data_IF_865982057953
#
_entry.id   IF_865982057953
#
_cell.length_a   1.000
_cell.length_b   1.000
_cell.length_c   1.000
_cell.angle_alpha   90.00
_cell.angle_beta   90.00
_cell.angle_gamma   90.00
#
_symmetry.space_group_name_H-M   'P 1'
#
loop_
_entity.id
_entity.type
_entity.pdbx_description
1 polymer ?
#
# COMPACT_ATOMS: atom_id res chain seq x y z
N UNK A 1 -0.08 7.79 -15.35
CA UNK A 1 0.96 7.11 -14.33
C UNK A 1 1.28 5.72 -14.78
N UNK A 2 2.12 5.70 -15.66
CA UNK A 2 2.88 4.44 -15.94
C UNK A 2 3.76 3.92 -14.79
N UNK A 3 3.82 4.17 -13.93
CA UNK A 3 4.51 3.21 -12.67
C UNK A 3 3.35 2.85 -11.63
N UNK A 4 2.45 3.13 -11.70
CA UNK A 4 1.04 2.40 -11.32
C UNK A 4 0.61 1.18 -11.64
N UNK A 5 0.88 1.54 -13.46
CA UNK A 5 0.34 0.28 -13.87
C UNK A 5 1.02 -0.92 -13.77
N UNK A 6 2.41 -0.46 -13.75
CA UNK A 6 3.62 -1.69 -13.18
C UNK A 6 3.23 -2.21 -12.31
N UNK A 7 2.78 -1.43 -11.23
CA UNK A 7 3.09 -2.19 -9.86
C UNK A 7 1.21 -2.67 -9.37
N UNK A 8 0.44 -2.50 -10.38
CA UNK A 8 -1.52 -2.72 -10.33
C UNK A 8 -1.05 -4.36 -10.19
N UNK A 9 -0.24 -4.91 -10.73
CA UNK A 9 -0.51 -6.69 -11.04
C UNK A 9 0.90 -7.10 -9.74
N UNK A 10 1.58 -6.44 -9.16
CA UNK A 10 2.63 -6.95 -8.07
C UNK A 10 1.63 -7.11 -6.73
N UNK A 11 0.65 -5.71 -6.57
CA UNK A 11 0.29 -5.64 -5.70
C UNK A 11 -1.43 -6.39 -5.07
N UNK A 12 -2.10 -6.79 -6.76
CA UNK A 12 -2.23 -7.83 -6.75
C UNK A 12 -2.08 -9.14 -6.06
N UNK A 13 -0.96 -9.56 -6.65
CA UNK A 13 -0.20 -10.79 -6.04
C UNK A 13 0.34 -10.95 -4.83
N UNK A 14 0.34 -9.50 -4.03
CA UNK A 14 0.66 -9.54 -2.82
C UNK A 14 -0.27 -9.73 -1.75
N UNK A 15 -1.56 -9.46 -2.50
CA UNK A 15 -2.88 -9.10 -1.87
C UNK A 15 -3.40 -10.55 -1.57
N UNK A 16 -3.05 -11.40 -3.08
CA UNK A 16 -3.46 -12.47 -2.77
C UNK A 16 -2.57 -13.42 -1.58
N UNK A 17 -0.98 -13.48 -1.68
CA UNK A 17 -0.54 -14.20 -0.51
C UNK A 17 -0.65 -13.19 0.76
N UNK A 18 -0.80 -12.27 1.06
CA UNK A 18 -1.15 -11.80 2.52
C UNK A 18 -2.58 -12.84 3.11
N UNK A 19 -3.62 -12.34 1.66
CA UNK A 19 -4.54 -13.40 2.29
C UNK A 19 -4.31 -14.83 2.67
N UNK A 20 -3.62 -15.59 1.97
CA UNK A 20 -3.20 -17.08 2.15
C UNK A 20 -2.00 -16.99 3.63
N UNK A 21 -1.39 -15.98 4.11
CA UNK A 21 0.11 -16.21 4.71
C UNK A 21 -1.08 -15.56 6.15
N UNK A 22 -1.81 -14.39 6.29
CA UNK A 22 -1.68 -13.80 7.26
C UNK A 22 -3.66 -13.40 7.63
N UNK A 23 -4.34 -13.63 6.35
CA UNK A 23 -5.93 -13.96 6.46
C UNK A 23 -6.32 -12.77 6.68
N UNK A 24 -7.04 -12.11 7.47
CA UNK A 24 -7.96 -10.88 7.51
C UNK A 24 -7.11 -9.69 8.45
N UNK A 25 -6.03 -10.22 9.08
CA UNK A 25 -5.08 -9.09 9.98
C UNK A 25 -4.06 -8.69 9.11
N UNK A 26 -4.23 -8.60 7.76
CA UNK A 26 -3.38 -7.71 6.58
C UNK A 26 -4.45 -7.05 5.68
N UNK A 27 -5.02 -5.79 5.07
CA UNK A 27 -5.56 -5.56 4.08
C UNK A 27 -4.45 -4.42 3.25
N UNK A 28 -4.93 -4.97 1.67
CA UNK A 28 -4.20 -4.18 0.85
C UNK A 28 -5.64 -3.13 0.17
N UNK A 29 -5.21 -1.39 0.33
CA UNK A 29 -5.68 -0.63 -0.15
C UNK A 29 -5.37 -0.14 -1.47
N UNK A 30 -5.90 0.56 -2.00
CA UNK A 30 -5.54 1.41 -3.16
C UNK A 30 -6.76 2.86 -3.27
N UNK A 31 -5.99 4.07 -3.08
CA UNK A 31 -6.57 5.50 -3.42
C UNK A 31 -6.05 5.48 -4.53
N UNK A 32 -7.44 6.23 -5.57
CA UNK A 32 -7.19 7.21 -6.63
C UNK A 32 -6.67 8.88 -6.20
N UNK A 33 -5.69 9.09 -5.81
CA UNK A 33 -5.66 10.79 -5.41
C UNK A 33 -5.76 11.45 -6.62
N UNK A 34 -6.04 11.25 -7.90
CA UNK A 34 -6.85 12.25 -8.81
C UNK A 34 -8.08 12.30 -8.68
N UNK A 35 -8.58 11.60 -8.27
CA UNK A 35 -10.03 11.70 -7.70
C UNK A 35 -9.84 13.22 -6.48
N UNK A 36 -10.65 13.99 -7.10
CA UNK A 36 -11.46 15.69 -6.31
C UNK A 36 -11.51 14.91 -4.78
N UNK A 37 -12.40 13.97 -4.56
CA UNK A 37 -12.66 13.60 -2.99
C UNK A 37 -11.89 13.00 -2.02
N UNK A 38 -10.71 12.53 -2.98
CA UNK A 38 -9.57 11.88 -1.65
C UNK A 38 -8.10 12.98 -1.89
N UNK A 39 -8.30 14.03 -2.51
CA UNK A 39 -7.26 15.28 -2.81
C UNK A 39 -7.10 15.25 -0.95
N UNK A 40 -8.17 15.55 -0.12
CA UNK A 40 -7.95 16.51 0.96
C UNK A 40 -7.39 14.95 1.94
N UNK A 41 -7.56 13.49 1.53
CA UNK A 41 -6.98 12.20 2.18
C UNK A 41 -5.63 12.21 1.94
N UNK A 42 -5.59 11.96 0.43
CA UNK A 42 -3.72 11.72 -0.16
C UNK A 42 -2.81 13.39 0.45
N UNK A 43 -3.60 14.64 0.79
CA UNK A 43 -2.30 15.76 1.15
C UNK A 43 -2.44 15.13 2.69
N UNK A 44 -3.42 14.76 3.39
CA UNK A 44 -3.32 14.58 5.02
C UNK A 44 -1.69 13.73 4.96
N UNK A 45 -1.67 12.64 4.20
CA UNK A 45 -0.67 11.63 3.78
C UNK A 45 0.77 11.80 3.44
N UNK A 46 0.37 13.43 3.10
CA UNK A 46 1.84 13.73 2.51
C UNK A 46 2.11 13.59 0.67
N UNK A 47 1.46 12.66 0.00
CA UNK A 47 1.27 11.95 -1.18
C UNK A 47 1.57 12.98 -2.21
N UNK A 48 3.02 13.08 -2.54
CA UNK A 48 3.27 14.17 -3.38
C UNK A 48 3.63 13.81 -4.82
N UNK A 49 3.67 12.19 -4.76
CA UNK A 49 3.86 11.32 -6.37
C UNK A 49 3.31 10.25 -6.40
N UNK A 50 3.40 9.46 -7.80
CA UNK A 50 2.58 8.14 -7.75
C UNK A 50 3.59 6.72 -8.70
N UNK A 51 3.10 6.00 -7.95
CA UNK A 51 2.58 5.15 -6.70
C UNK A 51 3.46 5.73 -5.43
N UNK A 52 2.88 5.58 -4.15
CA UNK A 52 3.16 5.68 -3.16
C UNK A 52 2.51 4.74 -2.54
N UNK A 53 3.20 4.54 -1.66
CA UNK A 53 2.84 3.16 -0.53
C UNK A 53 3.35 3.47 0.88
N UNK A 54 2.28 3.42 2.03
CA UNK A 54 2.10 3.47 3.15
C UNK A 54 1.30 2.66 3.75
N UNK A 55 2.15 1.69 4.53
CA UNK A 55 1.40 0.91 5.96
C UNK A 55 1.30 1.89 6.82
N UNK A 56 -0.51 0.72 7.57
CA UNK A 56 -0.65 1.72 8.62
C UNK A 56 -0.71 -0.06 9.65
N UNK A 57 0.08 0.80 10.41
CA UNK A 57 -0.18 -0.67 11.50
C UNK A 57 -0.82 -0.09 12.97
N UNK A 58 -1.06 -0.72 13.73
CA UNK A 58 -2.10 -0.33 15.17
C UNK A 58 -3.23 -0.01 14.76
N UNK A 59 -4.14 -0.68 14.11
CA UNK A 59 -5.21 -0.08 13.62
C UNK A 59 -5.64 1.31 12.44
N UNK A 60 -4.65 1.63 12.38
CA UNK A 60 -4.54 3.09 11.60
C UNK A 60 -3.95 4.14 12.23
N UNK A 61 -3.37 3.65 13.62
CA UNK A 61 -2.65 4.81 14.86
C UNK A 61 -1.46 5.42 14.32
N UNK A 62 -0.45 4.14 13.51
CA UNK A 62 0.33 4.43 13.46
C UNK A 62 0.81 4.21 11.79
N UNK A 63 1.34 5.43 11.03
CA UNK A 63 1.68 5.06 9.57
C UNK A 63 3.12 5.27 9.20
N UNK A 64 3.52 4.10 8.88
CA UNK A 64 4.98 4.01 8.23
C UNK A 64 4.78 4.42 6.58
N UNK A 65 6.13 4.89 5.87
CA UNK A 65 7.11 4.97 4.98
C UNK A 65 7.02 3.47 4.19
N UNK A 66 6.62 3.11 3.00
CA UNK A 66 7.27 1.86 2.34
C UNK A 66 8.69 1.95 1.61
N UNK A 67 9.48 1.35 2.17
CA UNK A 67 11.05 1.44 2.19
C UNK A 67 11.50 0.09 1.28
N UNK A 68 10.58 -0.93 1.18
CA UNK A 68 10.42 -2.00 0.87
C UNK A 68 10.72 -2.43 -1.08
N UNK A 69 10.57 -3.23 -1.72
CA UNK A 69 10.75 -3.48 -2.78
C UNK A 69 9.19 -3.40 -3.50
N UNK A 70 8.94 -3.21 -4.66
CA UNK A 70 7.99 -2.72 -5.14
C UNK A 70 7.51 -3.73 -6.20
N UNK A 71 7.21 -5.21 -5.51
CA UNK A 71 7.34 -6.21 -6.08
C UNK A 71 6.49 -7.07 -5.33
N UNK A 72 5.45 -8.01 -5.28
CA UNK A 72 4.54 -8.34 -4.45
C UNK A 72 5.16 -9.16 -3.29
N UNK A 73 6.48 -10.05 -3.31
CA UNK A 73 7.55 -10.25 -2.55
C UNK A 73 7.50 -9.20 -1.30
N UNK A 74 8.48 -8.03 -2.16
CA UNK A 74 8.74 -6.96 -1.37
C UNK A 74 7.33 -6.12 -0.40
N UNK A 75 6.51 -6.04 -0.52
CA UNK A 75 5.12 -5.58 -0.20
C UNK A 75 4.32 -6.56 0.85
N UNK A 76 4.62 -8.37 0.57
CA UNK A 76 4.67 -9.10 1.56
C UNK A 76 5.22 -9.02 2.90
N UNK A 77 6.30 -8.98 2.53
CA UNK A 77 7.91 -8.85 3.19
C UNK A 77 7.46 -7.64 4.57
N UNK A 78 6.98 -6.35 3.53
CA UNK A 78 6.99 -5.01 4.50
C UNK A 78 5.81 -5.60 5.45
N UNK A 79 4.78 -6.14 5.10
CA UNK A 79 3.73 -6.49 5.81
C UNK A 79 4.10 -7.39 7.09
N UNK A 80 5.02 -8.02 6.98
CA UNK A 80 4.92 -9.10 7.42
C UNK A 80 5.78 -8.39 8.59
N UNK A 81 6.59 -7.73 8.64
CA UNK A 81 8.01 -7.25 9.68
C UNK A 81 7.08 -5.85 9.84
N UNK A 82 6.69 -4.80 9.33
CA UNK A 82 6.06 -3.31 9.75
C UNK A 82 4.54 -3.24 10.14
N UNK A 83 3.87 -4.56 10.07
CA UNK A 83 2.30 -4.26 10.08
C UNK A 83 1.73 -5.48 10.94
#
# INVERSE_FOLDING_TARGET
CGHCKKLAPEWTKAAKALKKEVGDKAKLGAVDCDDATNKALCAKFNVNGFPTLKGFASRGKESHDFDGARDADGIVQFVKTKL
#
